data_IF_156967828690
#
_entry.id   IF_156967828690
#
_cell.length_a   1.000
_cell.length_b   1.000
_cell.length_c   1.000
_cell.angle_alpha   90.00
_cell.angle_beta   90.00
_cell.angle_gamma   90.00
#
_symmetry.space_group_name_H-M   'P 1'
#
loop_
_entity.id
_entity.type
_entity.pdbx_description
1 polymer ?
#
# COMPACT_ATOMS: atom_id res chain seq x y z
N UNK A 1 -8.65 -7.92 -10.61
CA UNK A 1 -8.86 -9.18 -10.81
C UNK A 1 -9.63 -10.10 -9.70
N UNK A 2 -9.45 -9.78 -8.47
CA UNK A 2 -10.36 -10.35 -7.04
C UNK A 2 -11.77 -9.33 -7.61
N UNK A 3 -12.34 -8.33 -7.92
CA UNK A 3 -12.88 -7.77 -7.22
C UNK A 3 -14.00 -7.87 -8.53
N UNK A 4 -13.53 -7.91 -10.10
CA UNK A 4 -14.09 -8.55 -10.99
C UNK A 4 -14.26 -9.63 -10.72
N UNK A 5 -14.03 -10.90 -10.46
CA UNK A 5 -14.09 -12.20 -10.47
C UNK A 5 -15.53 -12.56 -9.16
N UNK A 6 -15.29 -11.88 -8.22
CA UNK A 6 -16.62 -11.58 -6.98
C UNK A 6 -17.77 -10.92 -7.96
N UNK A 7 -17.66 -9.89 -8.30
CA UNK A 7 -18.74 -9.26 -8.72
C UNK A 7 -19.71 -10.69 -10.07
N UNK A 8 -19.14 -11.23 -10.43
CA UNK A 8 -19.41 -12.41 -11.63
C UNK A 8 -20.16 -13.31 -11.12
N UNK A 9 -20.32 -13.80 -9.47
CA UNK A 9 -20.84 -14.75 -9.02
C UNK A 9 -22.65 -13.84 -7.90
N UNK A 10 -22.19 -13.20 -7.98
CA UNK A 10 -23.41 -11.97 -7.19
C UNK A 10 -24.02 -11.57 -8.28
N UNK A 11 -25.99 -11.61 -7.87
CA UNK A 11 -26.87 -11.32 -8.71
C UNK A 11 -26.64 -9.87 -9.22
N UNK A 12 -27.36 -9.42 -10.12
CA UNK A 12 -27.44 -7.98 -10.46
C UNK A 12 -28.12 -7.06 -9.93
N UNK A 13 -29.66 -7.50 -8.91
CA UNK A 13 -29.71 -6.69 -8.10
C UNK A 13 -29.80 -6.44 -6.52
N UNK A 14 -28.36 -7.57 -6.49
CA UNK A 14 -28.28 -7.07 -5.08
C UNK A 14 -26.73 -6.51 -5.01
N UNK A 15 -26.06 -6.48 -6.10
CA UNK A 15 -25.00 -5.43 -6.32
C UNK A 15 -25.37 -4.00 -6.90
N UNK A 16 -26.72 -3.84 -7.45
CA UNK A 16 -27.12 -2.45 -7.32
C UNK A 16 -27.52 -1.61 -5.88
N UNK A 17 -28.41 -3.01 -5.41
CA UNK A 17 -29.53 -2.51 -4.25
C UNK A 17 -27.73 -1.75 -2.88
N UNK A 18 -26.90 -3.17 -3.05
CA UNK A 18 -25.34 -2.51 -2.06
C UNK A 18 -24.45 -1.64 -2.63
N UNK A 19 -24.64 -0.49 -3.68
CA UNK A 19 -23.49 0.05 -4.27
C UNK A 19 -22.25 -0.78 -4.89
N UNK A 20 -22.25 -2.15 -5.04
CA UNK A 20 -21.19 -2.62 -5.46
C UNK A 20 -20.60 -2.85 -6.48
N UNK A 21 -19.83 -1.48 -7.21
CA UNK A 21 -19.67 -1.01 -8.55
C UNK A 21 -17.40 -1.62 -8.39
N UNK A 22 -17.47 -2.38 -9.04
CA UNK A 22 -15.78 -2.32 -9.48
C UNK A 22 -15.22 -1.22 -10.13
N UNK A 23 -14.18 -0.84 -9.69
CA UNK A 23 -14.23 0.52 -9.54
C UNK A 23 -12.47 -0.50 -10.82
N UNK A 24 -11.98 0.17 -11.70
CA UNK A 24 -11.11 -0.53 -12.01
C UNK A 24 -9.98 0.52 -12.14
N UNK A 25 -8.60 -0.13 -11.93
CA UNK A 25 -7.39 0.51 -11.76
C UNK A 25 -6.74 1.68 -12.14
N UNK A 26 -7.12 1.81 -13.49
CA UNK A 26 -7.03 3.08 -14.22
C UNK A 26 -7.94 4.14 -13.33
N UNK A 27 -9.13 4.48 -12.76
CA UNK A 27 -9.44 5.18 -12.16
C UNK A 27 -9.51 5.10 -10.88
N UNK A 28 -9.31 4.31 -10.25
CA UNK A 28 -8.50 3.85 -8.92
C UNK A 28 -6.79 5.36 -8.89
N UNK A 29 -6.51 4.95 -9.97
CA UNK A 29 -5.01 5.60 -10.07
C UNK A 29 -5.37 7.31 -10.64
N UNK A 30 -6.19 7.56 -11.28
CA UNK A 30 -7.10 8.74 -11.31
C UNK A 30 -7.18 9.57 -10.21
N UNK A 31 -7.45 8.78 -9.39
CA UNK A 31 -7.89 9.60 -7.63
C UNK A 31 -6.69 9.69 -7.50
N UNK A 32 -5.61 8.56 -6.96
CA UNK A 32 -4.62 8.34 -5.87
C UNK A 32 -2.99 8.67 -6.67
N UNK A 33 -3.41 8.93 -7.85
CA UNK A 33 -2.19 10.12 -8.28
C UNK A 33 -2.18 11.34 -7.95
N UNK A 34 -3.40 12.13 -8.43
CA UNK A 34 -2.73 13.30 -7.79
C UNK A 34 -3.29 13.85 -6.20
N UNK A 35 -3.79 12.84 -5.57
CA UNK A 35 -3.88 12.76 -4.12
C UNK A 35 -2.68 12.91 -3.50
N UNK A 36 -1.82 11.76 -3.43
CA UNK A 36 -0.57 11.28 -3.10
C UNK A 36 0.68 10.89 -3.44
N UNK A 37 0.53 10.42 -4.60
CA UNK A 37 1.21 9.33 -5.29
C UNK A 37 2.48 10.53 -6.42
N UNK A 38 1.97 11.26 -6.89
CA UNK A 38 2.52 12.03 -8.13
C UNK A 38 3.55 12.64 -7.05
N UNK A 39 3.46 13.47 -5.90
CA UNK A 39 4.21 14.19 -5.21
C UNK A 39 5.22 13.16 -4.45
N UNK A 40 5.07 11.99 -4.22
CA UNK A 40 5.92 11.17 -3.68
C UNK A 40 6.91 10.46 -4.49
N UNK A 41 6.12 10.62 -6.10
CA UNK A 41 7.58 10.36 -7.50
C UNK A 41 8.66 11.28 -7.82
N UNK A 42 7.69 12.82 -7.50
CA UNK A 42 8.41 13.86 -7.85
C UNK A 42 9.17 14.33 -6.97
N UNK A 43 9.32 13.65 -5.42
CA UNK A 43 10.11 13.69 -4.19
C UNK A 43 11.70 13.05 -4.81
N UNK A 44 11.28 11.34 -5.00
CA UNK A 44 12.19 10.50 -5.46
C UNK A 44 13.10 11.37 -6.88
N UNK A 45 12.10 11.52 -7.81
CA UNK A 45 12.86 12.38 -8.43
C UNK A 45 13.77 13.37 -7.97
N UNK A 46 13.34 14.30 -7.43
CA UNK A 46 14.28 15.31 -6.96
C UNK A 46 15.65 15.08 -6.17
N UNK A 47 15.11 13.51 -5.40
CA UNK A 47 16.19 12.65 -4.06
C UNK A 47 17.09 12.54 -5.10
N UNK A 48 16.99 11.99 -6.11
CA UNK A 48 18.23 10.83 -7.49
C UNK A 48 18.56 12.19 -8.20
N UNK A 49 18.12 13.43 -8.47
CA UNK A 49 18.80 14.51 -9.14
C UNK A 49 20.13 15.56 -7.77
N UNK A 50 20.08 14.86 -7.05
CA UNK A 50 21.09 15.96 -5.99
C UNK A 50 22.04 15.76 -6.66
N UNK A 51 23.33 17.01 -6.21
CA UNK A 51 24.57 17.03 -6.71
C UNK A 51 25.63 16.15 -5.89
N UNK A 52 25.52 15.78 -4.76
CA UNK A 52 26.57 14.85 -4.22
C UNK A 52 25.35 13.44 -3.68
N UNK A 53 26.64 12.37 -3.61
CA UNK A 53 26.28 10.99 -3.16
C UNK A 53 25.25 11.47 -1.83
N UNK A 54 25.94 12.14 -0.62
CA UNK A 54 25.81 12.06 0.40
C UNK A 54 24.63 13.04 0.53
N UNK A 55 24.11 13.78 -0.19
CA UNK A 55 22.43 14.61 -0.29
C UNK A 55 21.39 13.82 -0.92
N UNK A 56 22.15 12.92 -1.87
CA UNK A 56 20.90 12.06 -1.82
C UNK A 56 20.65 11.18 -1.22
N UNK A 57 22.03 10.06 -0.78
CA UNK A 57 21.92 9.23 0.42
C UNK A 57 20.51 9.67 1.66
N UNK A 58 20.43 11.13 2.02
CA UNK A 58 19.60 11.88 3.28
C UNK A 58 18.58 12.17 2.41
N UNK A 59 18.50 12.67 0.93
CA UNK A 59 16.93 12.43 0.92
C UNK A 59 16.22 11.65 0.53
N UNK A 60 16.86 10.12 0.24
CA UNK A 60 15.99 9.17 -0.14
C UNK A 60 15.70 8.60 1.45
N UNK A 61 16.26 8.31 2.09
CA UNK A 61 16.70 8.00 3.63
C UNK A 61 14.85 9.21 4.07
N UNK A 62 14.86 10.30 3.80
CA UNK A 62 13.94 10.79 4.03
C UNK A 62 12.85 10.61 3.81
N UNK A 63 12.48 10.54 2.21
CA UNK A 63 12.10 9.85 1.40
C UNK A 63 11.15 8.88 1.85
N UNK A 64 11.85 7.52 1.85
CA UNK A 64 11.98 5.88 2.75
C UNK A 64 11.33 6.27 4.06
N UNK A 65 11.67 7.08 5.45
CA UNK A 65 10.97 7.66 6.24
C UNK A 65 9.52 7.74 6.09
N UNK A 66 9.00 8.78 5.31
CA UNK A 66 8.09 9.48 4.88
C UNK A 66 7.29 8.40 4.46
N UNK A 67 7.42 7.31 3.56
CA UNK A 67 6.77 6.46 3.35
C UNK A 67 6.14 5.16 4.04
N UNK A 68 7.48 5.03 5.41
CA UNK A 68 6.82 4.33 6.26
C UNK A 68 5.88 4.40 7.40
N UNK A 69 5.76 6.21 7.51
CA UNK A 69 5.18 7.05 8.11
C UNK A 69 3.37 7.16 7.50
N UNK A 70 3.18 6.69 6.18
CA UNK A 70 1.93 7.35 5.29
C UNK A 70 1.20 5.79 5.84
N UNK A 71 -0.25 5.85 6.90
CA UNK A 71 -1.69 5.11 6.62
C UNK A 71 -2.16 5.74 5.94
N UNK A 72 -3.01 4.73 5.10
CA UNK A 72 -3.98 4.63 3.81
C UNK A 72 -5.09 3.82 4.42
N UNK A 73 -6.82 4.70 4.30
CA UNK A 73 -7.76 4.09 5.04
C UNK A 73 -8.81 4.25 3.79
N UNK A 74 -9.27 3.19 3.74
CA UNK A 74 -10.32 3.32 2.76
C UNK A 74 -11.90 2.76 3.16
N UNK A 75 -12.70 4.11 3.81
CA UNK A 75 -13.86 3.69 4.74
C UNK A 75 -15.20 2.92 3.86
N UNK A 76 -15.21 2.64 2.93
CA UNK A 76 -16.09 1.40 2.33
C UNK A 76 -15.33 0.77 0.97
N UNK A 77 -14.61 -0.11 1.42
CA UNK A 77 -13.26 -0.67 1.12
C UNK A 77 -13.35 -1.68 0.04
N UNK A 78 -15.06 -2.52 0.40
CA UNK A 78 -15.17 -3.33 -0.75
C UNK A 78 -14.47 -4.90 -0.75
N UNK A 79 -13.96 -5.42 -1.46
CA UNK A 79 -12.87 -6.27 -1.92
C UNK A 79 -11.52 -5.62 -1.48
N UNK A 80 -11.26 -4.39 -1.05
CA UNK A 80 -9.80 -3.55 -1.22
C UNK A 80 -9.31 -2.82 -2.20
N UNK A 81 -9.81 -2.73 -3.34
CA UNK A 81 -9.48 -2.05 -4.30
C UNK A 81 -8.32 -1.19 -4.58
N UNK A 82 -9.14 -0.43 -3.47
CA UNK A 82 -8.48 1.13 -3.58
C UNK A 82 -7.03 0.58 -2.49
N UNK A 83 -6.98 0.13 -1.72
CA UNK A 83 -6.21 -0.52 -0.63
C UNK A 83 -5.09 -1.51 -1.09
N UNK A 84 -4.94 -2.07 -2.15
CA UNK A 84 -4.50 -3.11 -2.95
C UNK A 84 -3.47 -2.15 -4.24
N UNK A 85 -4.43 -1.37 -4.45
CA UNK A 85 -3.52 -0.31 -5.48
C UNK A 85 -2.59 0.71 -4.76
N UNK A 86 -3.15 1.63 -3.34
CA UNK A 86 -2.12 2.01 -2.83
C UNK A 86 -1.10 1.47 -2.19
N UNK A 87 -1.32 0.16 -1.64
CA UNK A 87 0.05 -0.55 -1.64
C UNK A 87 1.28 -1.15 -2.31
N UNK A 88 0.46 -1.30 -3.48
CA UNK A 88 1.30 -1.90 -4.47
C UNK A 88 1.92 -0.89 -5.14
N UNK A 89 1.54 0.41 -5.25
CA UNK A 89 2.24 1.85 -5.86
C UNK A 89 3.14 2.43 -4.58
N UNK A 90 3.15 2.28 -3.15
CA UNK A 90 3.96 2.62 -2.58
C UNK A 90 5.12 1.75 -2.18
N UNK A 91 4.90 0.28 -2.34
CA UNK A 91 6.01 -0.53 -2.49
C UNK A 91 6.42 -0.58 -3.71
N UNK A 92 6.18 -0.11 -4.82
CA UNK A 92 6.95 -0.05 -5.82
C UNK A 92 7.79 1.49 -5.64
N UNK A 93 7.43 2.37 -5.19
CA UNK A 93 8.10 3.81 -4.69
C UNK A 93 9.43 3.27 -3.36
N UNK A 94 8.62 2.67 -2.94
CA UNK A 94 10.23 1.68 -1.68
C UNK A 94 10.99 0.72 -2.25
N UNK A 95 10.60 0.53 -3.00
CA UNK A 95 11.76 -0.44 -3.68
C UNK A 95 12.92 0.21 -4.76
N UNK A 96 12.55 1.18 -5.12
CA UNK A 96 12.86 2.29 -5.86
C UNK A 96 14.17 3.05 -5.44
N UNK A 97 13.56 3.36 -3.97
CA UNK A 97 14.42 3.92 -2.90
C UNK A 97 14.81 3.02 -2.42
N UNK A 98 14.94 1.65 -2.30
CA UNK A 98 16.07 0.57 -1.88
C UNK A 98 17.08 0.51 -2.95
N UNK A 99 16.40 0.55 -4.25
CA UNK A 99 17.16 -0.20 -5.31
C UNK A 99 18.80 1.01 -5.62
N UNK A 100 17.81 2.65 -5.24
CA UNK A 100 18.93 3.64 -5.13
C UNK A 100 19.79 3.62 -4.20
N UNK A 101 19.51 3.28 -2.93
CA UNK A 101 20.54 3.32 -2.25
C UNK A 101 21.43 2.37 -2.25
N UNK A 102 20.92 1.01 -2.58
CA UNK A 102 22.00 -0.04 -2.40
C UNK A 102 22.96 0.26 -3.81
N UNK A 103 22.55 0.79 -4.88
CA UNK A 103 24.11 1.71 -5.78
C UNK A 103 24.18 2.33 -5.80
N UNK A 104 24.09 3.40 -4.57
CA UNK A 104 24.77 4.52 -4.04
C UNK A 104 25.49 3.94 -2.96
N UNK A 105 25.58 2.89 -2.43
CA UNK A 105 26.64 1.97 -1.37
C UNK A 105 27.73 1.47 -2.12
N UNK A 106 28.61 1.82 -1.41
CA UNK A 106 29.91 0.66 -1.51
C UNK A 106 29.53 -0.98 -1.34
N UNK A 107 29.58 -0.82 -2.73
CA UNK A 107 29.36 -2.63 -2.63
C UNK A 107 29.30 -3.84 -1.56
N UNK A 108 30.18 -3.37 -0.88
CA UNK A 108 30.63 -4.45 0.17
C UNK A 108 30.13 -3.68 1.98
N UNK A 109 29.30 -2.59 2.11
CA UNK A 109 29.35 -1.69 3.24
C UNK A 109 27.89 -1.74 4.03
N UNK A 110 27.21 -1.72 2.79
CA UNK A 110 25.23 -2.11 3.36
C UNK A 110 25.11 -3.24 3.23
N UNK A 111 25.11 -4.15 4.32
CA UNK A 111 24.07 -5.22 4.24
C UNK A 111 22.46 -5.26 4.19
N UNK A 112 22.18 -4.26 3.16
CA UNK A 112 20.55 -4.20 3.19
C UNK A 112 19.91 -5.18 3.71
N UNK A 113 19.72 -5.62 4.66
CA UNK A 113 18.54 -6.69 5.09
C UNK A 113 17.04 -6.14 4.36
N UNK A 114 16.96 -6.42 3.32
CA UNK A 114 15.87 -6.50 2.70
C UNK A 114 14.46 -7.10 3.52
N UNK A 115 15.39 -8.19 4.23
CA UNK A 115 13.90 -8.71 5.10
C UNK A 115 13.36 -7.53 5.79
N UNK A 116 14.64 -6.59 7.17
CA UNK A 116 14.09 -6.34 8.12
C UNK A 116 13.87 -4.43 8.03
N UNK A 117 13.80 -4.03 6.98
CA UNK A 117 14.20 -2.65 6.57
C UNK A 117 13.30 -2.44 5.63
N UNK A 118 12.06 -3.13 5.60
CA UNK A 118 10.81 -2.86 4.55
C UNK A 118 9.90 -1.86 5.57
N UNK A 119 9.65 -0.33 5.42
CA UNK A 119 9.10 0.68 5.85
C UNK A 119 6.94 0.24 5.77
N UNK A 120 7.11 -0.19 4.40
CA UNK A 120 5.71 -0.12 4.06
C UNK A 120 5.07 -1.08 4.35
N UNK A 121 4.54 -1.39 5.25
CA UNK A 121 3.56 -2.85 5.50
C UNK A 121 2.23 -2.70 5.66
N UNK A 122 1.87 -4.14 6.01
CA UNK A 122 0.07 -4.22 5.79
C UNK A 122 -0.39 -3.42 6.93
N UNK A 123 0.17 -3.41 7.80
CA UNK A 123 -0.34 -2.46 9.10
C UNK A 123 -0.79 -1.63 9.21
N UNK A 124 -0.41 -0.70 8.28
CA UNK A 124 -0.49 0.74 8.03
C UNK A 124 -1.50 0.71 6.78
N UNK A 125 -2.30 -0.14 6.20
CA UNK A 125 -3.51 0.03 5.53
C UNK A 125 -4.55 -0.46 6.42
N UNK A 126 -5.65 0.18 6.52
CA UNK A 126 -6.93 0.34 7.15
C UNK A 126 -8.18 0.53 5.94
N UNK A 127 -9.47 -0.45 6.35
CA UNK A 127 -10.58 -0.65 6.05
C UNK A 127 -11.24 -0.49 6.56
N UNK A 128 -12.69 -0.30 6.26
CA UNK A 128 -14.23 -0.11 7.09
C UNK A 128 -15.44 -1.10 5.35
N UNK A 129 -15.52 -2.20 5.85
CA UNK A 129 -16.87 -2.64 5.13
C UNK A 129 -18.09 -2.80 5.50
N UNK A 130 -18.99 -2.70 5.05
CA UNK A 130 -20.55 -2.97 6.02
C UNK A 130 -20.55 -4.74 6.04
N UNK A 131 -20.25 -5.41 4.93
CA UNK A 131 -20.72 -6.92 4.28
C UNK A 131 -19.48 -7.57 4.79
N UNK A 132 -19.22 -9.23 5.63
CA UNK A 132 -18.01 -9.91 6.15
C UNK A 132 -17.60 -10.02 5.16
N UNK A 133 -18.32 -11.14 4.19
CA UNK A 133 -17.67 -11.47 2.82
C UNK A 133 -16.76 -10.44 1.57
N UNK A 134 -16.93 -9.32 1.77
CA UNK A 134 -15.89 -8.42 0.67
C UNK A 134 -14.71 -7.95 1.74
N UNK A 135 -14.85 -7.73 2.79
CA UNK A 135 -13.83 -7.37 3.73
C UNK A 135 -12.93 -8.78 4.15
N UNK A 136 -13.46 -9.86 4.43
CA UNK A 136 -12.92 -11.31 4.42
C UNK A 136 -11.54 -11.66 2.96
N UNK A 137 -12.45 -11.26 2.16
CA UNK A 137 -12.02 -11.18 0.32
C UNK A 137 -10.69 -10.14 0.25
N UNK A 138 -10.76 -8.84 0.87
CA UNK A 138 -9.88 -7.61 0.68
C UNK A 138 -8.66 -7.94 1.86
N UNK A 139 -9.03 -8.83 2.82
CA UNK A 139 -7.48 -9.33 3.81
C UNK A 139 -6.99 -10.27 3.41
N UNK A 140 -7.87 -11.28 2.72
CA UNK A 140 -6.73 -12.01 1.85
C UNK A 140 -5.83 -11.77 0.71
N UNK A 141 -6.51 -10.74 -0.02
CA UNK A 141 -6.08 -10.00 -1.17
C UNK A 141 -4.84 -9.36 -0.94
N UNK A 142 -5.02 -8.24 0.52
CA UNK A 142 -4.02 -7.46 0.94
C UNK A 142 -2.68 -8.55 0.98
N UNK A 143 -2.64 -9.83 1.47
CA UNK A 143 -1.56 -10.93 1.51
C UNK A 143 -1.26 -11.29 0.24
N UNK A 144 -2.08 -11.56 -0.51
CA UNK A 144 -1.43 -11.84 -1.94
C UNK A 144 -0.94 -11.08 -2.44
N UNK A 145 -1.24 -9.61 -2.47
CA UNK A 145 -0.55 -8.54 -3.05
C UNK A 145 0.67 -8.04 -2.55
N UNK A 146 0.85 -8.01 -0.90
CA UNK A 146 2.34 -8.32 -0.29
C UNK A 146 2.98 -9.30 -0.96
N UNK A 147 2.66 -10.61 -0.74
CA UNK A 147 3.52 -11.40 -1.40
C UNK A 147 3.85 -11.42 -2.77
N UNK A 148 3.19 -10.84 -3.87
CA UNK A 148 3.84 -10.36 -5.42
C UNK A 148 4.23 -9.26 -5.16
N UNK A 149 4.54 -7.86 -4.24
CA UNK A 149 5.30 -7.34 -3.90
C UNK A 149 6.83 -7.38 -3.28
N UNK A 150 7.07 -8.75 -2.39
CA UNK A 150 8.02 -9.42 -1.81
C UNK A 150 8.68 -10.49 -2.72
N UNK A 151 7.97 -11.08 -4.37
CA UNK A 151 8.46 -11.20 -5.13
C UNK A 151 9.82 -10.74 -5.82
N UNK A 152 9.15 -9.38 -6.47
CA UNK A 152 9.72 -8.89 -7.10
C UNK A 152 11.30 -7.95 -5.83
N UNK A 153 10.58 -7.56 -5.06
CA UNK A 153 12.04 -7.60 -4.18
C UNK A 153 12.91 -8.56 -4.02
N UNK A 154 12.93 -10.04 -3.89
CA UNK A 154 13.42 -10.97 -4.26
C UNK A 154 14.19 -11.24 -5.44
N UNK A 155 13.30 -10.50 -6.54
CA UNK A 155 13.80 -10.57 -8.14
C UNK A 155 15.36 -9.78 -8.30
N UNK A 156 15.34 -8.61 -7.58
CA UNK A 156 16.14 -7.92 -7.29
C UNK A 156 17.16 -8.04 -6.59
N UNK A 157 16.91 -7.97 -4.93
CA UNK A 157 18.02 -8.49 -3.77
C UNK A 157 19.02 -9.88 -3.54
N UNK A 158 17.47 -10.76 -4.39
CA UNK A 158 18.02 -12.30 -3.91
C UNK A 158 17.37 -12.42 -3.07
N UNK A 159 16.81 -11.63 -2.22
CA UNK A 159 15.96 -12.21 -0.40
C UNK A 159 14.58 -11.37 -0.56
N UNK A 160 13.74 -11.99 0.42
CA UNK A 160 12.41 -11.10 0.88
C UNK A 160 12.16 -11.66 1.76
N UNK A 161 11.30 -10.90 2.72
CA UNK A 161 10.90 -11.33 4.22
C UNK A 161 10.17 -12.72 4.39
N UNK A 162 10.34 -13.58 5.20
CA UNK A 162 9.76 -14.70 5.63
C UNK A 162 8.29 -14.16 6.34
N UNK A 163 7.32 -14.71 5.53
CA UNK A 163 5.88 -14.42 6.22
C UNK A 163 4.88 -15.29 6.76
N UNK A 164 5.70 -16.07 7.71
CA UNK A 164 5.46 -16.94 8.19
C UNK A 164 6.04 -17.02 9.53
N UNK A 165 5.59 -17.05 10.83
CA UNK A 165 3.64 -16.97 11.08
C UNK A 165 3.66 -15.07 10.74
N UNK A 166 1.80 -15.21 10.36
CA UNK A 166 1.85 -13.46 9.75
C UNK A 166 2.10 -13.00 10.76
N UNK A 167 2.91 -12.17 10.89
CA UNK A 167 3.04 -10.85 12.15
C UNK A 167 2.14 -9.21 11.82
N UNK A 168 2.32 -9.14 10.45
CA UNK A 168 1.36 -8.00 10.40
C UNK A 168 0.30 -7.94 8.96
N UNK A 169 -0.85 -7.46 9.54
CA UNK A 169 -1.78 -7.23 8.08
C UNK A 169 -2.87 -6.23 8.60
N UNK A 170 -3.11 -6.00 6.96
CA UNK A 170 -4.06 -4.76 6.69
C UNK A 170 -5.58 -4.97 7.97
N UNK A 171 -6.13 -3.47 8.52
CA UNK A 171 -7.05 -3.58 9.45
C UNK A 171 -8.20 -3.44 8.68
N UNK A 172 -8.81 -4.48 8.64
CA UNK A 172 -10.22 -4.14 7.75
C UNK A 172 -11.09 -4.66 8.75
N UNK A 173 -12.39 -3.57 9.06
CA UNK A 173 -13.31 -3.61 10.13
C UNK A 173 -14.79 -4.03 9.38
N UNK A 174 -15.20 -4.89 9.65
CA UNK A 174 -16.69 -5.00 9.29
C UNK A 174 -17.56 -4.31 10.31
N UNK A 175 -18.54 -3.21 9.50
CA UNK A 175 -19.12 -2.23 10.35
C UNK A 175 -19.38 -1.13 9.39
N UNK A 176 -20.38 -0.05 9.12
CA UNK A 176 -21.26 0.79 8.85
C UNK A 176 -19.96 1.76 9.06
N UNK A 177 -19.82 2.32 8.37
CA UNK A 177 -18.51 3.39 8.57
C UNK A 177 -19.25 4.93 8.76
N UNK A 178 -20.24 4.84 8.71
CA UNK A 178 -21.23 6.21 9.35
C UNK A 178 -21.54 6.10 10.55
N UNK A 179 -21.44 5.24 11.17
CA UNK A 179 -21.26 4.43 13.02
C UNK A 179 -19.93 4.45 13.16
N UNK A 180 -19.29 3.98 12.90
CA UNK A 180 -17.84 3.75 13.25
C UNK A 180 -17.07 5.00 13.71
N UNK A 181 -16.51 5.11 15.33
CA UNK A 181 -15.36 6.06 14.99
C UNK A 181 -13.98 5.75 14.55
N UNK A 182 -13.51 6.31 13.56
CA UNK A 182 -12.46 5.85 12.72
C UNK A 182 -11.21 6.03 13.54
N UNK A 183 -11.52 7.09 14.26
CA UNK A 183 -9.72 7.69 15.23
C UNK A 183 -9.24 6.55 16.12
N UNK A 184 -10.57 5.67 16.47
CA UNK A 184 -10.17 4.53 17.24
C UNK A 184 -9.70 3.43 16.48
N UNK A 185 -9.69 3.64 15.12
CA UNK A 185 -9.20 2.14 14.82
C UNK A 185 -7.59 3.20 13.62
N UNK A 186 -7.55 3.99 13.39
CA UNK A 186 -6.59 4.90 12.92
C UNK A 186 -6.24 6.48 13.77
N UNK A 187 -5.46 6.30 14.39
CA UNK A 187 -5.98 7.62 15.21
C UNK A 187 -5.19 8.62 13.84
N UNK A 188 -5.27 9.88 14.32
CA UNK A 188 -5.53 11.42 13.52
C UNK A 188 -3.80 11.50 13.47
N UNK A 189 -3.23 11.59 12.30
CA UNK A 189 -1.79 12.43 11.93
C UNK A 189 -1.39 13.13 10.77
N UNK A 190 -1.04 13.50 10.20
CA UNK A 190 -0.69 14.27 9.19
C UNK A 190 0.13 13.33 8.19
N UNK A 191 0.46 11.97 8.39
CA UNK A 191 0.53 11.14 7.13
C UNK A 191 -1.09 9.95 6.86
N UNK A 192 -1.92 10.62 7.28
CA UNK A 192 -3.24 9.79 7.06
C UNK A 192 -3.92 10.14 5.59
N UNK A 193 -3.82 9.41 4.65
CA UNK A 193 -4.88 9.65 3.54
C UNK A 193 -5.77 8.46 3.34
N UNK A 194 -6.98 9.33 3.45
CA UNK A 194 -8.39 8.69 3.34
C UNK A 194 -8.74 8.70 1.83
N UNK A 195 -8.87 7.29 0.83
CA UNK A 195 -9.57 7.50 -0.40
C UNK A 195 -10.65 6.23 -0.58
N UNK A 196 -11.82 6.09 -1.38
CA UNK A 196 -12.82 5.33 -1.85
C UNK A 196 -13.13 5.76 -2.32
N UNK A 197 -14.54 4.94 -2.77
CA UNK A 197 -15.65 4.73 -3.85
C UNK A 197 -16.61 4.15 -3.37
#
# INVERSE_FOLDING_TARGET
>A
IFGSMFQSVRDAATRRALGEHYTSEENILKTLNPLFLDELREELAAALARDTTQKKVNALNKLWDRLGAIRFMDPACGCGNFIIVAYRELRAIELQVMEALYDLSDKHQLSLDAKSDLKVTLDHFYGIEIDEWPARIAETAMFMIDRQCDLKLRERFGQAPERLPIQREAKIVVGNALRTEWESHLPPNQDVVVAGN
#
